data_IF_688722465745
#
_entry.id   IF_688722465745
#
_cell.length_a   1.000
_cell.length_b   1.000
_cell.length_c   1.000
_cell.angle_alpha   90.00
_cell.angle_beta   90.00
_cell.angle_gamma   90.00
#
_symmetry.space_group_name_H-M   'P 1'
#
loop_
_entity.id
_entity.type
_entity.pdbx_description
1 polymer ?
#
# COMPACT_ATOMS: atom_id res chain seq x y z
N UNK A 1 -36.02 19.06 -26.84
CA UNK A 1 -36.28 18.55 -25.98
C UNK A 1 -35.53 16.64 -26.29
N UNK A 2 -34.29 16.55 -25.87
CA UNK A 2 -33.72 15.30 -25.52
C UNK A 2 -32.47 15.80 -23.89
N UNK A 3 -32.35 14.58 -23.09
CA UNK A 3 -32.24 14.36 -21.73
C UNK A 3 -31.00 15.15 -21.27
N UNK A 4 -30.86 15.93 -20.01
CA UNK A 4 -29.69 15.80 -19.16
C UNK A 4 -29.34 14.01 -18.74
N UNK A 5 -27.91 14.35 -18.82
CA UNK A 5 -27.63 13.20 -18.26
C UNK A 5 -26.09 14.05 -16.70
N UNK A 6 -26.95 13.38 -15.82
CA UNK A 6 -25.85 14.02 -14.26
C UNK A 6 -25.23 13.00 -14.70
N UNK A 7 -23.49 13.29 -14.71
CA UNK A 7 -22.30 12.38 -14.13
C UNK A 7 -22.02 12.73 -12.69
N UNK A 8 -22.71 11.33 -12.34
CA UNK A 8 -22.23 11.70 -10.70
C UNK A 8 -20.58 12.02 -10.25
N UNK A 9 -20.59 13.20 -9.89
CA UNK A 9 -19.22 12.89 -9.05
C UNK A 9 -19.30 12.20 -7.75
N UNK A 10 -18.51 10.93 -7.49
CA UNK A 10 -18.60 10.48 -6.65
C UNK A 10 -17.44 10.54 -6.19
N UNK A 11 -17.06 12.40 -5.54
CA UNK A 11 -16.42 12.99 -4.77
C UNK A 11 -16.57 12.44 -2.80
N UNK A 12 -15.50 11.96 -2.83
CA UNK A 12 -15.34 11.89 -0.99
C UNK A 12 -14.24 11.37 -0.69
N UNK A 13 -13.40 11.97 -0.66
CA UNK A 13 -11.74 11.86 -0.09
C UNK A 13 -12.39 12.74 1.13
N UNK A 14 -12.87 11.80 2.63
CA UNK A 14 -12.87 12.42 3.38
C UNK A 14 -11.28 12.84 3.83
N UNK A 15 -10.64 14.06 4.03
CA UNK A 15 -9.91 14.28 4.84
C UNK A 15 -10.18 13.57 6.52
N UNK A 16 -10.71 12.68 7.18
CA UNK A 16 -9.78 12.40 8.81
C UNK A 16 -9.04 13.64 9.33
N UNK A 17 -8.67 14.37 9.44
CA UNK A 17 -8.06 15.48 10.31
C UNK A 17 -8.01 13.95 11.90
N UNK A 18 -6.65 13.49 11.91
CA UNK A 18 -6.76 13.20 13.97
C UNK A 18 -6.47 14.49 14.26
N UNK A 19 -6.62 15.35 14.42
CA UNK A 19 -6.15 16.61 15.56
C UNK A 19 -5.38 15.70 16.18
N UNK A 20 -4.02 15.72 16.42
CA UNK A 20 -3.48 15.67 17.75
C UNK A 20 -3.23 17.08 18.21
N UNK A 21 -3.55 16.62 19.92
CA UNK A 21 -3.01 17.90 21.06
C UNK A 21 -2.04 18.42 20.68
N UNK A 22 -1.33 18.46 20.08
CA UNK A 22 0.33 18.77 20.31
C UNK A 22 0.88 18.95 18.42
N UNK A 23 0.42 19.91 17.61
CA UNK A 23 0.96 20.76 16.55
C UNK A 23 2.00 19.89 15.74
N UNK A 24 1.11 18.89 15.00
CA UNK A 24 1.95 18.17 14.05
C UNK A 24 0.21 17.80 12.70
N UNK A 25 1.00 17.64 11.77
CA UNK A 25 -0.28 17.12 10.41
C UNK A 25 0.12 15.69 10.17
N UNK A 26 0.03 15.06 9.90
CA UNK A 26 -0.24 13.65 9.69
C UNK A 26 -0.45 13.14 8.22
N UNK A 27 0.65 12.75 7.20
CA UNK A 27 -0.39 12.30 6.15
C UNK A 27 -0.11 10.59 6.09
N UNK A 28 -1.62 10.69 5.99
CA UNK A 28 -2.10 9.07 5.70
C UNK A 28 -1.66 8.44 4.53
N UNK A 29 -0.77 7.02 4.42
CA UNK A 29 -1.25 6.56 3.03
C UNK A 29 -2.31 5.47 3.38
N UNK A 30 -3.12 6.22 2.41
CA UNK A 30 -4.22 5.51 2.20
C UNK A 30 -3.64 4.56 0.63
N UNK A 31 -3.97 3.71 0.58
CA UNK A 31 -3.71 2.99 -1.04
C UNK A 31 -4.50 3.56 -1.84
N UNK A 32 -3.91 4.39 -2.48
CA UNK A 32 -4.65 5.04 -4.07
C UNK A 32 -4.77 3.96 -5.16
N UNK A 33 -6.26 4.32 -4.98
CA UNK A 33 -6.72 3.86 -6.27
C UNK A 33 -6.44 4.07 -7.67
N UNK A 34 -5.86 3.07 -8.42
CA UNK A 34 -5.75 2.47 -9.75
C UNK A 34 -6.52 3.06 -10.78
N UNK A 35 -6.46 4.25 -11.22
CA UNK A 35 -7.09 4.73 -12.38
C UNK A 35 -6.08 4.97 -13.64
N UNK A 36 -5.94 4.32 -14.96
CA UNK A 36 -5.66 4.30 -16.04
C UNK A 36 -4.89 5.56 -16.65
N UNK A 37 -3.31 5.95 -16.23
CA UNK A 37 -2.98 6.70 -17.10
C UNK A 37 -2.77 6.02 -18.71
N UNK A 38 -3.14 7.31 -19.65
CA UNK A 38 -3.20 6.79 -21.28
C UNK A 38 -1.32 6.99 -21.54
N UNK A 39 -0.65 6.84 -22.36
CA UNK A 39 0.90 7.11 -22.53
C UNK A 39 1.04 8.37 -22.87
N UNK A 40 2.13 8.79 -22.39
CA UNK A 40 3.41 9.28 -23.28
C UNK A 40 2.66 10.90 -23.46
N UNK A 41 3.07 12.04 -21.83
CA UNK A 41 2.82 13.53 -21.88
C UNK A 41 1.53 13.53 -21.97
N UNK A 42 1.13 14.39 -20.84
CA UNK A 42 0.20 14.61 -20.16
C UNK A 42 -0.19 15.49 -18.93
N UNK A 43 -1.09 16.05 -18.42
CA UNK A 43 -1.50 17.17 -17.40
C UNK A 43 -1.46 16.46 -16.25
N UNK A 44 -0.63 16.65 -14.82
CA UNK A 44 -1.48 16.23 -13.36
C UNK A 44 -2.71 16.48 -13.10
N UNK A 45 -3.80 15.31 -13.25
CA UNK A 45 -4.57 14.97 -12.69
C UNK A 45 -4.92 16.16 -11.44
N UNK A 46 -6.33 16.79 -11.24
CA UNK A 46 -6.21 17.14 -9.99
C UNK A 46 -6.30 16.85 -8.76
N UNK A 47 -6.88 15.05 -9.29
CA UNK A 47 -7.04 14.61 -7.76
C UNK A 47 -5.96 13.15 -8.04
N UNK A 48 -5.15 13.41 -6.83
CA UNK A 48 -4.18 12.94 -6.42
C UNK A 48 -4.15 11.32 -7.17
N UNK A 49 -3.73 10.72 -7.82
CA UNK A 49 -3.21 9.02 -7.54
C UNK A 49 -1.85 8.93 -7.73
N UNK A 50 -1.42 7.54 -7.58
CA UNK A 50 -0.29 6.93 -7.93
C UNK A 50 0.26 6.68 -9.43
N UNK A 51 1.51 6.59 -9.57
CA UNK A 51 1.77 5.90 -11.01
C UNK A 51 2.45 4.80 -10.84
N UNK A 52 2.07 3.80 -11.43
CA UNK A 52 2.99 2.32 -11.23
C UNK A 52 3.44 2.01 -12.48
N UNK A 53 4.59 2.57 -13.08
CA UNK A 53 5.93 2.01 -13.78
C UNK A 53 6.30 0.87 -13.82
N UNK A 54 6.18 -0.38 -15.43
CA UNK A 54 7.09 -1.37 -15.16
C UNK A 54 8.43 -0.92 -16.20
N UNK A 55 9.11 -0.97 -15.97
CA UNK A 55 10.21 -0.68 -16.60
C UNK A 55 10.98 -1.66 -17.15
N UNK A 56 11.26 -1.94 -18.00
CA UNK A 56 12.12 -2.85 -18.74
C UNK A 56 13.70 -2.34 -18.91
N UNK A 57 14.61 -2.11 -17.83
CA UNK A 57 15.37 -1.95 -17.32
C UNK A 57 16.46 -2.73 -16.75
N UNK A 58 18.09 -3.08 -16.77
CA UNK A 58 18.73 -3.80 -16.41
C UNK A 58 19.29 -4.95 -17.08
N UNK A 59 19.94 -5.66 -16.76
CA UNK A 59 20.80 -6.83 -17.60
C UNK A 59 20.96 -8.00 -16.17
N UNK A 60 20.37 -9.23 -16.67
CA UNK A 60 20.66 -10.33 -15.74
C UNK A 60 22.19 -11.18 -15.69
N UNK A 61 22.38 -11.98 -15.32
CA UNK A 61 23.43 -12.42 -14.56
C UNK A 61 24.00 -13.11 -15.94
N UNK A 62 23.03 -13.76 -17.04
CA UNK A 62 23.66 -13.83 -18.50
C UNK A 62 23.88 -12.88 -19.30
N UNK A 63 23.65 -11.32 -19.03
CA UNK A 63 23.84 -10.09 -19.72
C UNK A 63 22.79 -9.95 -20.23
N UNK A 64 21.30 -10.68 -20.32
CA UNK A 64 20.39 -10.59 -20.79
C UNK A 64 19.79 -9.07 -20.68
N UNK A 65 19.09 -8.38 -21.42
CA UNK A 65 17.83 -7.06 -21.03
C UNK A 65 16.44 -7.46 -20.87
N UNK A 66 16.19 -8.69 -21.33
CA UNK A 66 15.59 -9.60 -21.24
C UNK A 66 14.71 -9.90 -19.65
N UNK A 67 14.22 -8.57 -18.98
CA UNK A 67 13.19 -9.38 -17.55
C UNK A 67 11.84 -10.02 -17.55
N UNK A 68 12.25 -10.94 -16.93
CA UNK A 68 11.21 -11.95 -16.89
C UNK A 68 9.70 -11.47 -16.05
N UNK A 69 8.67 -12.20 -16.19
CA UNK A 69 7.42 -11.03 -15.18
C UNK A 69 7.53 -11.58 -14.15
N UNK A 70 7.44 -10.95 -12.87
CA UNK A 70 7.11 -11.24 -12.04
C UNK A 70 6.61 -12.77 -11.61
N UNK A 71 7.05 -14.29 -10.30
CA UNK A 71 6.83 -15.12 -10.56
C UNK A 71 5.09 -15.09 -9.24
N UNK A 72 4.38 -15.55 -9.32
CA UNK A 72 3.01 -16.13 -8.86
C UNK A 72 3.03 -16.04 -7.25
N UNK A 73 2.67 -15.24 -6.32
CA UNK A 73 2.72 -14.84 -5.07
C UNK A 73 4.29 -14.41 -4.23
N UNK A 74 4.65 -13.83 -5.23
CA UNK A 74 6.04 -12.93 -5.06
C UNK A 74 5.43 -12.09 -4.21
N UNK A 75 6.35 -11.54 -2.86
CA UNK A 75 5.84 -10.37 -2.13
C UNK A 75 7.34 -9.94 -2.05
N UNK A 76 7.26 -8.54 -2.07
CA UNK A 76 8.27 -7.42 -1.45
C UNK A 76 8.31 -6.38 -0.91
N UNK A 77 9.03 -5.64 -0.29
CA UNK A 77 8.86 -4.33 0.19
C UNK A 77 10.53 -3.46 -0.01
N UNK A 78 10.07 -2.32 -0.73
CA UNK A 78 10.97 -1.52 -0.32
C UNK A 78 10.28 0.37 -0.04
N UNK A 79 11.96 0.49 0.55
CA UNK A 79 11.55 1.83 1.71
C UNK A 79 11.61 1.01 2.76
N UNK A 80 11.56 1.85 3.94
CA UNK A 80 11.74 1.57 5.12
C UNK A 80 11.25 2.29 6.30
N UNK A 81 9.99 2.18 7.20
CA UNK A 81 9.15 2.98 7.86
C UNK A 81 9.69 3.39 9.26
N UNK A 82 10.74 2.57 9.55
CA UNK A 82 11.85 3.23 11.02
C UNK A 82 12.73 3.89 9.97
N UNK A 83 12.92 4.12 9.03
CA UNK A 83 14.13 5.15 8.81
C UNK A 83 13.95 6.79 9.03
N UNK A 84 14.97 7.35 9.81
CA UNK A 84 14.92 8.56 10.39
C UNK A 84 16.33 9.48 10.01
N UNK A 85 16.95 8.64 8.95
CA UNK A 85 18.18 9.21 8.17
C UNK A 85 18.61 8.76 7.37
N UNK A 86 19.60 8.80 6.00
CA UNK A 86 20.28 8.48 5.09
C UNK A 86 21.28 7.14 5.51
N UNK A 87 20.72 6.06 4.73
CA UNK A 87 21.98 4.73 5.21
C UNK A 87 22.87 5.03 4.13
N UNK A 88 24.33 5.61 4.10
CA UNK A 88 25.01 5.49 3.27
C UNK A 88 25.70 4.22 3.50
N UNK A 89 25.61 2.92 4.35
CA UNK A 89 26.11 2.17 4.88
C UNK A 89 25.92 0.66 3.78
N UNK A 90 24.45 0.41 3.94
CA UNK A 90 24.13 -0.21 2.84
C UNK A 90 24.12 -0.39 1.43
N UNK A 91 24.75 -1.15 0.90
CA UNK A 91 25.36 -1.30 -0.56
C UNK A 91 24.54 -2.51 -1.40
N UNK A 92 24.27 -1.56 -2.43
CA UNK A 92 24.02 -2.57 -3.52
C UNK A 92 25.09 -3.38 -3.70
N UNK A 93 24.64 -4.80 -4.44
CA UNK A 93 25.77 -5.59 -5.22
C UNK A 93 26.74 -4.17 -6.15
N UNK A 94 27.98 -4.53 -6.38
CA UNK A 94 28.51 -3.88 -7.86
C UNK A 94 29.98 -4.44 -7.77
N UNK A 95 30.89 -3.98 -8.79
CA UNK A 95 31.98 -4.30 -9.34
C UNK A 95 32.73 -3.81 -9.68
N UNK A 96 33.78 -3.33 -10.28
CA UNK A 96 34.48 -2.10 -11.11
C UNK A 96 33.94 -1.20 -12.28
N UNK A 97 33.18 -2.35 -13.06
CA UNK A 97 32.18 -1.58 -14.12
C UNK A 97 31.15 -1.47 -13.80
N UNK A 98 30.78 -1.84 -12.98
CA UNK A 98 29.47 -1.75 -12.19
C UNK A 98 29.10 -1.08 -10.76
N UNK A 99 29.67 0.06 -10.21
CA UNK A 99 30.32 0.07 -9.00
C UNK A 99 29.54 0.58 -7.55
N UNK A 100 29.36 -0.37 -6.87
CA UNK A 100 27.86 -0.37 -5.65
C UNK A 100 27.08 1.01 -5.16
N UNK A 101 25.96 1.15 -5.42
CA UNK A 101 24.71 2.22 -4.78
C UNK A 101 24.48 2.32 -3.24
N UNK A 102 24.39 3.63 -2.56
CA UNK A 102 23.74 3.20 -1.33
C UNK A 102 21.73 2.51 -1.77
N UNK A 103 21.63 1.14 -1.23
CA UNK A 103 20.48 0.73 -1.26
C UNK A 103 19.35 1.91 -0.74
N UNK A 104 19.51 3.04 0.03
CA UNK A 104 18.75 3.95 0.48
C UNK A 104 18.31 5.29 -0.88
N UNK A 105 19.02 4.86 -2.10
CA UNK A 105 18.79 5.44 -3.15
C UNK A 105 17.53 5.44 -4.06
N UNK A 106 16.78 4.14 -3.00
CA UNK A 106 15.65 3.54 -4.03
C UNK A 106 14.45 4.73 -4.05
N UNK A 107 14.62 5.44 -2.63
CA UNK A 107 13.76 6.41 -2.26
C UNK A 107 14.45 7.66 -2.69
N UNK A 108 13.34 8.45 -3.40
CA UNK A 108 13.97 9.65 -3.97
C UNK A 108 12.06 11.07 -3.72
N UNK A 109 12.55 11.90 -3.50
CA UNK A 109 11.48 13.30 -3.47
C UNK A 109 12.04 14.15 -4.52
N UNK A 110 11.14 14.74 -4.95
CA UNK A 110 11.25 15.57 -5.97
C UNK A 110 9.72 16.66 -5.53
N UNK A 111 10.54 18.40 -5.56
CA UNK A 111 9.78 19.75 -4.97
C UNK A 111 9.30 19.74 -6.61
N UNK A 112 8.11 19.43 -6.74
CA UNK A 112 7.80 20.36 -8.51
C UNK A 112 7.76 21.38 -8.48
N UNK A 113 8.98 22.42 -9.27
CA UNK A 113 8.74 23.69 -9.93
C UNK A 113 9.08 23.43 -11.17
N UNK A 114 8.16 23.85 -12.39
CA UNK A 114 9.02 24.17 -13.28
C UNK A 114 9.37 24.89 -13.63
N UNK A 115 9.16 26.36 -12.87
CA UNK A 115 9.93 28.06 -13.76
C UNK A 115 11.80 27.67 -13.01
N UNK A 116 11.87 26.87 -11.90
CA UNK A 116 13.19 26.42 -10.76
C UNK A 116 13.48 25.19 -10.53
N UNK A 117 13.84 24.27 -11.44
CA UNK A 117 13.96 22.60 -10.81
C UNK A 117 14.92 22.66 -10.02
N UNK A 118 14.75 21.96 -9.45
CA UNK A 118 15.74 21.33 -8.13
C UNK A 118 16.05 19.95 -8.61
N UNK A 119 16.76 19.56 -7.95
CA UNK A 119 17.76 17.99 -7.60
C UNK A 119 16.38 17.14 -6.61
N UNK A 120 15.89 16.09 -7.08
CA UNK A 120 15.67 15.22 -6.18
C UNK A 120 16.45 14.83 -4.76
N UNK A 121 16.19 14.62 -3.88
CA UNK A 121 16.45 14.15 -2.40
C UNK A 121 16.10 12.71 -2.13
N UNK A 122 16.83 12.49 -1.22
CA UNK A 122 16.73 11.08 -0.59
C UNK A 122 15.49 11.20 0.88
N UNK A 123 14.83 12.28 0.94
CA UNK A 123 14.14 12.59 1.94
C UNK A 123 12.99 14.09 1.93
N UNK A 124 12.09 13.81 2.36
CA UNK A 124 11.26 14.96 2.17
C UNK A 124 11.81 15.78 2.98
N UNK A 125 12.67 16.56 1.97
CA UNK A 125 13.21 18.32 2.87
C UNK A 125 12.63 19.27 2.39
N UNK A 126 11.77 19.55 1.67
CA UNK A 126 11.09 21.03 1.61
C UNK A 126 9.62 20.53 1.07
N UNK A 127 8.51 20.90 1.53
CA UNK A 127 7.30 20.85 1.52
C UNK A 127 6.29 22.11 0.49
N UNK A 128 7.26 23.19 0.42
CA UNK A 128 6.65 24.41 -0.08
C UNK A 128 7.25 23.98 -2.17
N UNK A 129 6.40 23.13 -2.56
CA UNK A 129 6.55 23.32 -3.80
C UNK A 129 5.52 23.75 -4.60
N UNK A 130 5.77 24.76 -5.26
CA UNK A 130 4.69 25.29 -6.21
C UNK A 130 3.87 24.60 -7.14
N UNK A 131 4.40 23.23 -7.59
CA UNK A 131 3.71 22.34 -8.60
C UNK A 131 3.27 20.80 -7.83
N UNK A 132 3.44 20.86 -6.47
CA UNK A 132 2.70 20.12 -5.79
C UNK A 132 4.54 18.95 -5.54
N UNK A 133 4.53 18.41 -4.89
CA UNK A 133 5.95 17.03 -4.00
C UNK A 133 5.69 15.75 -4.64
N UNK A 134 6.24 15.56 -5.25
CA UNK A 134 6.52 13.68 -5.81
C UNK A 134 7.63 12.95 -4.76
N UNK A 135 7.03 12.02 -4.59
CA UNK A 135 8.10 11.20 -3.67
C UNK A 135 7.65 9.77 -4.67
N UNK A 136 9.08 9.46 -4.74
CA UNK A 136 8.94 7.70 -5.95
C UNK A 136 10.29 6.77 -5.08
N UNK A 137 9.69 5.70 -5.46
CA UNK A 137 9.70 4.60 -4.63
C UNK A 137 10.64 3.44 -6.35
N UNK A 138 11.69 3.23 -5.62
CA UNK A 138 11.57 1.56 -6.87
C UNK A 138 12.26 0.28 -5.73
N UNK A 139 11.52 -0.58 -6.35
CA UNK A 139 11.51 -2.17 -5.94
C UNK A 139 12.73 -2.86 -6.75
N UNK A 140 13.00 -3.68 -5.74
CA UNK A 140 14.28 -4.93 -6.18
C UNK A 140 13.60 -5.38 -7.44
N UNK A 141 14.79 -5.76 -8.18
CA UNK A 141 14.36 -6.46 -9.44
C UNK A 141 15.34 -8.05 -10.23
N UNK A 142 16.06 -8.10 -8.76
CA UNK A 142 16.53 -9.19 -8.73
C UNK A 142 16.37 -10.43 -7.73
N UNK A 143 15.79 -11.77 -8.56
CA UNK A 143 15.32 -12.17 -7.60
C UNK A 143 15.74 -13.64 -7.56
N UNK A 144 15.91 -14.05 -6.34
CA UNK A 144 16.98 -15.53 -6.33
C UNK A 144 16.63 -16.75 -6.92
N UNK A 145 15.40 -16.70 -7.73
CA UNK A 145 14.97 -17.98 -8.54
C UNK A 145 13.84 -18.93 -7.54
N UNK A 146 13.89 -19.10 -6.32
CA UNK A 146 13.48 -19.88 -5.55
C UNK A 146 12.37 -19.57 -4.05
N UNK A 147 12.66 -18.13 -3.92
CA UNK A 147 11.60 -17.65 -3.09
C UNK A 147 10.40 -16.92 -3.38
N UNK A 148 9.32 -16.92 -3.22
CA UNK A 148 8.24 -16.20 -3.42
C UNK A 148 8.24 -14.98 -2.13
N UNK A 149 8.87 -15.30 -0.94
CA UNK A 149 8.76 -14.64 0.24
C UNK A 149 9.75 -15.09 1.20
N UNK A 150 10.53 -13.94 2.01
CA UNK A 150 11.12 -13.82 3.00
C UNK A 150 11.07 -13.07 4.08
N UNK A 151 10.94 -13.08 5.10
CA UNK A 151 10.41 -11.84 6.00
C UNK A 151 11.47 -10.97 5.88
N UNK A 152 13.59 -11.26 5.84
CA UNK A 152 14.41 -10.58 5.91
C UNK A 152 13.99 -9.63 4.35
N UNK A 153 13.11 -9.94 3.66
CA UNK A 153 13.31 -9.66 2.02
C UNK A 153 14.64 -10.24 1.12
N UNK A 154 15.43 -10.80 1.75
CA UNK A 154 16.63 -11.48 1.44
C UNK A 154 16.61 -12.18 0.16
N UNK A 155 14.94 -12.54 -0.50
CA UNK A 155 14.91 -13.35 -1.47
C UNK A 155 15.17 -12.31 -2.99
N UNK A 156 15.00 -10.64 -2.82
CA UNK A 156 15.25 -9.91 -3.73
C UNK A 156 16.36 -9.26 -3.40
N UNK A 157 17.27 -8.35 -4.61
CA UNK A 157 18.33 -7.69 -4.77
C UNK A 157 17.63 -6.47 -5.48
N UNK A 158 18.36 -5.51 -5.34
CA UNK A 158 18.56 -4.18 -6.55
C UNK A 158 19.74 -4.45 -7.41
N UNK A 159 19.25 -4.13 -8.47
CA UNK A 159 19.86 -3.59 -9.51
C UNK A 159 21.30 -2.76 -8.93
N UNK A 160 22.41 -3.16 -9.75
CA UNK A 160 24.04 -2.27 -9.17
C UNK A 160 23.00 -0.36 -8.93
N UNK A 161 22.84 -0.06 -9.98
CA UNK A 161 22.41 0.97 -10.05
C UNK A 161 20.93 1.28 -9.64
N UNK A 162 20.61 0.67 -8.48
CA UNK A 162 18.92 0.06 -7.77
C UNK A 162 18.22 0.03 -9.10
N UNK A 163 18.01 0.50 -10.24
CA UNK A 163 16.63 0.33 -11.16
C UNK A 163 17.83 0.24 -12.84
N UNK A 164 18.88 0.07 -12.70
CA UNK A 164 19.69 -0.34 -13.90
C UNK A 164 20.91 -0.93 -13.83
N UNK A 165 21.93 -1.51 -14.45
CA UNK A 165 22.62 -1.99 -14.62
C UNK A 165 22.56 -4.02 -14.21
N UNK A 166 23.29 -4.54 -13.43
CA UNK A 166 23.38 -5.85 -13.38
C UNK A 166 22.59 -6.51 -12.21
N UNK A 167 22.29 -7.47 -12.18
CA UNK A 167 21.97 -8.14 -10.74
C UNK A 167 23.43 -9.08 -10.18
N UNK A 168 22.78 -9.51 -9.05
CA UNK A 168 24.23 -9.87 -8.36
C UNK A 168 24.02 -10.90 -8.74
N UNK A 169 25.39 -11.93 -8.22
CA UNK A 169 25.03 -13.55 -9.29
C UNK A 169 24.59 -14.41 -8.54
N UNK A 170 24.06 -14.60 -7.33
CA UNK A 170 23.59 -15.02 -6.91
C UNK A 170 21.83 -14.43 -6.75
N UNK A 171 21.36 -14.06 -7.37
CA UNK A 171 19.64 -13.21 -7.82
C UNK A 171 20.05 -13.33 -9.40
N UNK A 172 19.92 -14.56 -10.34
CA UNK A 172 19.98 -14.46 -11.88
C UNK A 172 18.86 -14.46 -12.40
N UNK A 173 17.73 -14.09 -11.62
CA UNK A 173 16.62 -14.31 -12.91
C UNK A 173 16.19 -12.11 -12.31
N UNK A 174 16.61 -12.06 -13.83
CA UNK A 174 16.09 -10.26 -13.82
C UNK A 174 14.18 -10.49 -13.88
N UNK A 175 13.74 -9.55 -13.29
CA UNK A 175 12.16 -9.34 -13.07
C UNK A 175 12.28 -7.91 -13.85
N UNK A 176 11.21 -7.25 -14.27
CA UNK A 176 10.42 -6.13 -14.49
C UNK A 176 10.68 -5.18 -13.39
N UNK A 177 11.68 -4.01 -13.68
CA UNK A 177 11.82 -3.00 -12.35
C UNK A 177 10.23 -2.26 -12.40
N UNK A 178 9.83 -2.14 -10.96
CA UNK A 178 8.58 -1.90 -10.63
C UNK A 178 9.16 -0.60 -9.67
N UNK A 179 8.55 0.61 -10.15
CA UNK A 179 8.82 1.86 -10.14
C UNK A 179 7.44 3.07 -9.94
N UNK A 180 7.17 3.44 -8.34
CA UNK A 180 5.79 4.48 -8.17
C UNK A 180 6.25 5.59 -8.08
N UNK A 181 5.49 6.29 -8.09
CA UNK A 181 5.58 7.75 -7.94
C UNK A 181 4.03 8.07 -7.82
N UNK A 182 4.59 8.80 -6.54
CA UNK A 182 3.18 9.44 -5.59
C UNK A 182 3.33 11.09 -5.73
N UNK A 183 2.64 11.78 -6.38
CA UNK A 183 1.99 13.27 -6.32
C UNK A 183 1.39 13.44 -5.02
N UNK A 184 2.12 14.49 -4.32
CA UNK A 184 1.27 14.75 -2.81
C UNK A 184 1.19 16.39 -3.45
N UNK A 185 -0.35 16.78 -2.91
CA UNK A 185 -0.75 18.22 -3.37
C UNK A 185 -0.03 18.95 -2.04
N UNK A 186 0.59 19.59 -2.18
CA UNK A 186 0.93 20.15 -0.62
C UNK A 186 0.72 21.66 -1.47
N UNK A 187 0.70 22.11 -2.28
CA UNK A 187 -0.16 23.64 -2.59
C UNK A 187 -1.17 23.68 -1.88
N UNK A 188 -2.12 22.57 -2.05
CA UNK A 188 -3.67 23.14 -1.41
C UNK A 188 -3.81 23.33 0.33
N UNK A 189 -2.64 23.04 0.84
CA UNK A 189 -2.06 22.96 1.77
C UNK A 189 -1.19 23.84 2.80
N UNK A 190 -2.02 25.33 2.56
CA UNK A 190 -0.91 26.75 3.29
C UNK A 190 -2.01 26.60 4.64
N UNK A 191 -0.72 26.49 5.16
CA UNK A 191 -0.54 26.91 6.98
C UNK A 191 0.16 27.44 7.81
N UNK A 192 0.50 28.74 7.66
CA UNK A 192 1.87 29.56 8.82
C UNK A 192 1.68 28.39 9.99
N UNK A 193 3.13 28.17 9.94
CA UNK A 193 4.13 27.74 11.24
C UNK A 193 3.78 25.86 11.81
N UNK A 194 3.22 25.32 10.16
CA UNK A 194 3.31 23.69 10.50
C UNK A 194 4.20 23.57 9.83
N UNK A 195 4.62 21.73 10.02
CA UNK A 195 5.76 20.73 9.13
C UNK A 195 4.81 19.53 8.74
N UNK A 196 4.44 19.03 7.57
CA UNK A 196 4.34 18.34 6.85
C UNK A 196 5.25 16.90 7.47
N UNK A 197 4.40 15.80 8.23
CA UNK A 197 4.72 14.40 8.65
C UNK A 197 4.27 13.31 8.35
N UNK A 198 4.56 12.45 7.75
CA UNK A 198 4.65 11.22 7.41
C UNK A 198 3.33 10.66 8.25
N UNK A 199 2.73 9.77 8.19
CA UNK A 199 1.36 9.47 9.28
C UNK A 199 2.15 8.36 10.33
N UNK A 200 3.21 7.91 10.23
CA UNK A 200 4.06 6.78 10.73
C UNK A 200 5.28 7.92 11.88
N UNK A 201 4.50 9.28 11.89
CA UNK A 201 5.29 10.00 12.70
C UNK A 201 6.57 10.51 12.40
N UNK A 202 7.20 10.26 11.25
CA UNK A 202 8.52 10.55 10.75
C UNK A 202 8.35 12.01 10.38
N UNK A 203 9.13 12.89 11.27
CA UNK A 203 9.63 14.17 11.32
C UNK A 203 11.11 14.33 10.32
N UNK A 204 11.49 14.02 9.92
CA UNK A 204 13.14 13.39 9.63
C UNK A 204 12.62 13.32 7.81
N UNK A 205 11.53 12.89 7.40
CA UNK A 205 11.64 12.53 5.78
C UNK A 205 11.94 11.56 5.38
N UNK A 206 12.44 10.37 5.93
CA UNK A 206 13.45 9.04 5.15
C UNK A 206 12.28 7.63 5.73
N UNK A 207 11.43 7.90 6.21
CA UNK A 207 10.20 6.74 6.96
C UNK A 207 9.31 6.29 5.72
N UNK A 208 10.08 7.06 4.38
CA UNK A 208 8.86 6.19 3.15
C UNK A 208 8.89 4.33 3.05
N UNK A 209 7.87 4.22 2.52
CA UNK A 209 7.87 2.57 2.30
C UNK A 209 6.74 2.61 1.56
N UNK A 210 7.11 1.14 0.77
CA UNK A 210 5.86 0.59 -0.16
C UNK A 210 5.98 -0.76 -0.14
N UNK A 211 4.89 -1.43 0.34
CA UNK A 211 4.96 -2.90 -0.09
C UNK A 211 4.18 -3.36 -1.01
N UNK A 212 4.69 -4.46 -2.16
CA UNK A 212 3.76 -5.15 -3.25
C UNK A 212 3.79 -6.33 -3.40
N UNK A 213 2.73 -6.93 -3.38
CA UNK A 213 2.34 -7.97 -3.40
C UNK A 213 2.55 -8.54 -5.20
N UNK A 214 3.63 -8.81 -5.82
CA UNK A 214 3.53 -8.67 -7.05
C UNK A 214 2.94 -10.16 -7.92
N UNK A 215 2.10 -10.23 -7.44
CA UNK A 215 1.32 -11.53 -8.37
C UNK A 215 0.70 -11.04 -9.62
N UNK A 216 1.33 -10.75 -10.26
CA UNK A 216 1.48 -10.63 -12.00
C UNK A 216 0.97 -12.41 -12.69
N UNK A 217 -0.16 -12.73 -11.88
CA UNK A 217 -0.54 -13.52 -13.07
C UNK A 217 -1.51 -13.15 -14.48
N UNK A 218 -1.54 -13.09 -15.33
CA UNK A 218 -2.61 -12.77 -15.72
C UNK A 218 -4.22 -12.74 -15.52
N UNK A 219 -3.96 -13.45 -14.38
CA UNK A 219 -5.91 -13.20 -13.79
C UNK A 219 -5.47 -12.10 -12.24
N UNK A 220 -4.66 -11.04 -12.33
CA UNK A 220 -5.35 -10.22 -11.57
C UNK A 220 -6.31 -9.19 -11.98
N UNK A 221 -6.75 -9.66 -13.24
CA UNK A 221 -7.56 -8.39 -13.40
C UNK A 221 -9.63 -9.61 -13.17
N UNK A 222 -8.87 -10.70 -12.37
CA UNK A 222 -9.75 -11.98 -11.53
C UNK A 222 -9.17 -12.08 -10.33
N UNK A 223 -8.56 -12.15 -9.77
CA UNK A 223 -8.30 -12.77 -8.51
C UNK A 223 -9.18 -11.72 -7.20
N UNK A 224 -10.04 -12.94 -6.88
CA UNK A 224 -11.06 -12.46 -5.68
C UNK A 224 -10.55 -11.63 -4.55
N UNK A 225 -11.44 -10.77 -4.24
CA UNK A 225 -10.87 -10.32 -2.82
C UNK A 225 -10.90 -11.28 -2.09
N UNK A 226 -9.53 -11.05 -0.72
CA UNK A 226 -9.21 -12.09 -0.29
C UNK A 226 -9.82 -11.68 1.11
N UNK A 227 -9.75 -12.44 2.65
CA UNK A 227 -9.71 -12.12 3.84
C UNK A 227 -8.73 -11.57 4.81
N UNK A 228 -8.76 -10.90 5.24
CA UNK A 228 -7.84 -10.07 5.67
C UNK A 228 -7.42 -10.91 6.91
N UNK A 229 -5.70 -11.62 6.92
CA UNK A 229 -5.83 -12.28 7.84
C UNK A 229 -5.53 -11.92 9.18
N UNK A 230 -5.36 -11.10 9.50
CA UNK A 230 -5.18 -10.41 11.13
C UNK A 230 -4.09 -9.63 10.89
N UNK A 231 -3.54 -9.35 12.36
CA UNK A 231 -2.60 -8.64 12.81
C UNK A 231 -2.08 -9.48 14.36
N UNK A 232 -0.97 -8.39 15.30
CA UNK A 232 -0.44 -9.05 15.83
C UNK A 232 -1.06 -9.00 17.58
N UNK A 233 -2.19 -8.20 17.34
CA UNK A 233 -3.22 -8.63 17.98
C UNK A 233 -4.72 -9.30 18.25
N UNK A 234 -4.91 -9.71 16.75
CA UNK A 234 -6.16 -10.55 16.44
C UNK A 234 -5.70 -11.05 15.08
N UNK A 235 -6.28 -12.98 15.07
CA UNK A 235 -5.87 -14.02 14.22
C UNK A 235 -7.47 -14.12 13.60
N UNK A 236 -7.54 -14.16 12.09
CA UNK A 236 -7.99 -14.43 11.66
C UNK A 236 -8.98 -15.89 11.97
N UNK A 237 -10.38 -16.08 12.27
CA UNK A 237 -10.82 -17.78 12.00
C UNK A 237 -11.49 -17.97 10.85
N UNK A 238 -12.16 -16.90 9.84
CA UNK A 238 -12.25 -17.09 8.71
C UNK A 238 -14.48 -16.90 8.91
N UNK A 239 -14.66 -17.27 7.56
CA UNK A 239 -16.55 -16.91 7.21
C UNK A 239 -16.95 -17.81 8.64
N UNK A 240 -18.20 -17.37 9.49
CA UNK A 240 -19.69 -17.42 10.25
C UNK A 240 -20.40 -17.16 9.81
N UNK A 241 -21.89 -17.77 10.67
CA UNK A 241 -22.72 -17.61 10.10
C UNK A 241 -23.46 -16.22 11.21
N UNK A 242 -23.94 -15.23 10.84
CA UNK A 242 -25.14 -14.61 11.81
C UNK A 242 -25.97 -16.03 12.26
N UNK A 243 -26.32 -15.55 13.91
CA UNK A 243 -27.59 -16.19 13.99
C UNK A 243 -28.75 -16.41 13.68
N UNK A 244 -30.14 -17.04 13.39
CA UNK A 244 -31.34 -16.88 12.50
C UNK A 244 -32.12 -15.68 13.45
N UNK A 245 -31.67 -15.02 14.96
CA UNK A 245 -32.75 -13.92 15.10
C UNK A 245 -31.96 -13.35 15.95
N UNK A 246 -30.89 -13.15 16.23
CA UNK A 246 -29.84 -12.53 16.62
C UNK A 246 -28.58 -12.12 16.18
N UNK A 247 -27.68 -11.10 16.72
CA UNK A 247 -26.39 -10.74 16.68
C UNK A 247 -25.27 -12.63 16.62
N UNK A 248 -24.19 -12.66 16.26
CA UNK A 248 -23.25 -13.11 16.31
C UNK A 248 -22.25 -12.33 17.34
N UNK A 249 -22.05 -11.28 17.30
CA UNK A 249 -21.31 -10.15 18.12
C UNK A 249 -22.45 -9.17 19.03
N UNK A 250 -22.32 -8.63 20.12
CA UNK A 250 -23.94 -8.06 20.70
C UNK A 250 -22.59 -6.57 21.43
N UNK A 251 -21.70 -6.53 21.68
CA UNK A 251 -20.71 -5.49 21.74
C UNK A 251 -20.84 -3.98 20.77
N UNK A 252 -19.77 -3.47 21.17
CA UNK A 252 -19.90 -2.31 20.55
C UNK A 252 -19.90 -2.41 18.45
N UNK A 253 -20.42 -1.79 17.95
CA UNK A 253 -20.86 -1.98 16.04
C UNK A 253 -20.20 -0.12 15.98
N UNK A 254 -19.48 -0.54 14.78
CA UNK A 254 -19.20 0.38 13.51
C UNK A 254 -19.90 0.22 12.32
N UNK A 255 -20.51 1.53 11.98
CA UNK A 255 -20.58 0.84 9.67
C UNK A 255 -19.89 2.36 9.53
N UNK A 256 -19.31 1.94 8.13
CA UNK A 256 -19.01 3.21 7.18
C UNK A 256 -19.42 2.27 5.71
N UNK A 257 -20.34 3.15 5.20
CA UNK A 257 -20.54 2.88 3.49
C UNK A 257 -19.63 3.29 2.86
N UNK A 258 -18.18 4.27 3.13
CA UNK A 258 -17.08 4.26 2.31
C UNK A 258 -15.87 4.17 2.74
N UNK A 259 -15.70 4.05 3.91
CA UNK A 259 -14.02 4.02 4.74
C UNK A 259 -14.01 2.54 5.34
N UNK A 260 -14.72 1.48 5.41
CA UNK A 260 -14.88 0.05 5.71
C UNK A 260 -13.15 -0.21 5.15
N UNK A 261 -12.63 -1.06 6.27
CA UNK A 261 -11.37 -1.76 5.98
C UNK A 261 -11.31 -3.05 7.15
N UNK A 262 -11.08 -4.30 7.24
CA UNK A 262 -10.80 -5.05 7.90
C UNK A 262 -10.11 -4.43 9.23
N UNK A 263 -8.63 -3.98 8.55
CA UNK A 263 -7.72 -3.48 9.29
C UNK A 263 -8.24 -2.42 10.47
N UNK A 264 -8.58 -1.27 10.06
CA UNK A 264 -9.48 -0.20 10.64
C UNK A 264 -10.07 -0.56 11.77
N UNK A 265 -10.56 -1.66 11.15
CA UNK A 265 -11.94 -2.08 12.17
C UNK A 265 -11.41 -2.88 13.28
N UNK A 266 -10.67 -3.95 13.16
CA UNK A 266 -9.98 -4.83 14.20
C UNK A 266 -9.15 -3.81 14.92
N UNK A 267 -8.51 -2.71 14.81
CA UNK A 267 -8.30 -1.43 15.35
C UNK A 267 -9.24 -1.17 16.17
N UNK A 268 -10.89 -0.96 15.93
CA UNK A 268 -11.86 -0.17 16.91
C UNK A 268 -12.22 -0.92 18.14
N UNK A 269 -12.42 -2.35 17.48
CA UNK A 269 -12.73 -3.16 18.99
C UNK A 269 -11.19 -3.80 19.91
N UNK A 270 -10.15 -3.04 19.75
CA UNK A 270 -9.06 -3.43 20.82
C UNK A 270 -9.44 -3.34 22.27
N UNK A 271 -9.65 -3.97 22.68
CA UNK A 271 -9.90 -4.86 24.00
C UNK A 271 -11.05 -5.83 24.02
N UNK A 272 -11.56 -6.18 22.87
CA UNK A 272 -12.26 -7.47 23.46
C UNK A 272 -11.83 -8.58 22.27
N UNK A 273 -12.72 -10.09 22.80
CA UNK A 273 -12.19 -10.89 22.51
C UNK A 273 -12.49 -11.44 21.19
N UNK A 274 -13.49 -11.00 20.51
CA UNK A 274 -13.98 -11.42 19.50
C UNK A 274 -14.67 -9.87 18.70
N UNK A 275 -13.97 -9.87 17.18
CA UNK A 275 -14.33 -8.98 15.77
C UNK A 275 -14.68 -9.23 14.84
N UNK A 276 -15.97 -8.79 14.72
CA UNK A 276 -16.49 -9.17 13.16
C UNK A 276 -16.46 -8.13 12.02
N UNK A 277 -16.44 -8.34 10.82
CA UNK A 277 -16.58 -7.58 9.68
C UNK A 277 -18.25 -8.38 9.17
N UNK A 278 -19.59 -7.19 9.25
CA UNK A 278 -20.53 -7.73 7.86
C UNK A 278 -20.73 -6.70 6.79
N UNK A 279 -21.76 -7.01 5.58
CA UNK A 279 -22.18 -6.83 4.98
C UNK A 279 -21.58 -5.14 4.20
N UNK A 280 -20.17 -5.41 3.93
CA UNK A 280 -19.69 -4.90 3.25
C UNK A 280 -18.52 -3.62 4.01
N UNK A 281 -19.62 -3.21 5.09
CA UNK A 281 -19.46 -1.91 5.67
C UNK A 281 -19.88 -1.75 7.02
N UNK A 282 -20.09 -2.88 7.82
CA UNK A 282 -20.75 -3.11 9.00
C UNK A 282 -19.37 -4.07 9.94
N UNK A 283 -19.86 -3.45 11.16
CA UNK A 283 -18.44 -4.12 12.38
C UNK A 283 -18.70 -4.36 13.49
N UNK A 284 -18.32 -5.13 14.15
CA UNK A 284 -18.98 -6.03 15.48
C UNK A 284 -18.35 -6.36 16.41
N UNK A 285 -18.06 -5.95 17.75
CA UNK A 285 -17.10 -6.42 18.78
C UNK A 285 -18.22 -7.26 19.48
N UNK A 286 -17.52 -8.47 20.32
CA UNK A 286 -17.77 -8.94 21.43
C UNK A 286 -16.73 -9.74 22.16
N UNK A 287 -17.18 -10.02 23.49
CA UNK A 287 -16.07 -10.89 24.50
C UNK A 287 -16.89 -12.15 24.30
N UNK A 288 -17.85 -12.62 23.91
CA UNK A 288 -18.71 -13.81 23.58
C UNK A 288 -19.52 -14.04 22.17
N UNK A 289 -18.89 -15.29 21.47
CA UNK A 289 -19.81 -15.46 20.11
C UNK A 289 -21.00 -15.87 20.59
N UNK A 290 -22.25 -15.59 20.18
CA UNK A 290 -23.38 -15.88 20.51
C UNK A 290 -23.87 -17.27 19.37
N UNK A 291 -24.64 -18.43 20.63
CA UNK A 291 -24.71 -19.76 19.90
C UNK A 291 -26.10 -19.62 18.60
N UNK A 292 -25.18 -20.34 17.02
CA UNK A 292 -25.74 -20.45 15.87
C UNK A 292 -24.71 -19.57 15.61
N UNK A 293 -23.80 -18.68 15.87
CA UNK A 293 -22.64 -18.80 14.66
C UNK A 293 -21.51 -19.30 14.30
N UNK A 294 -21.70 -20.48 13.32
CA UNK A 294 -20.76 -21.63 12.88
C UNK A 294 -20.29 -21.16 11.66
N UNK A 295 -18.84 -22.19 11.86
CA UNK A 295 -17.86 -21.77 10.74
C UNK A 295 -18.79 -22.03 9.20
N UNK A 296 -18.41 -21.21 8.13
CA UNK A 296 -19.58 -20.77 6.94
C UNK A 296 -17.77 -21.08 5.89
N UNK A 297 -18.61 -21.61 4.59
CA UNK A 297 -18.17 -21.33 3.24
C UNK A 297 -17.37 -19.54 3.11
N UNK A 298 -16.12 -20.07 3.00
CA UNK A 298 -15.26 -18.63 2.73
C UNK A 298 -15.59 -17.58 1.58
N UNK A 299 -16.53 -18.76 0.80
CA UNK A 299 -17.59 -18.21 -0.44
C UNK A 299 -18.49 -17.15 -0.10
N UNK A 300 -19.12 -17.40 0.90
CA UNK A 300 -19.87 -16.72 1.65
C UNK A 300 -19.67 -15.39 2.18
N UNK A 301 -18.76 -14.95 2.34
CA UNK A 301 -18.16 -14.04 3.10
C UNK A 301 -17.09 -13.56 2.05
N UNK A 302 -17.64 -12.95 0.88
CA UNK A 302 -16.93 -12.62 -0.27
C UNK A 302 -17.45 -11.05 -0.62
N UNK A 303 -18.31 -10.40 0.07
CA UNK A 303 -18.60 -8.88 -0.29
C UNK A 303 -17.36 -8.32 -0.12
N UNK A 304 -16.96 -7.37 -1.06
CA UNK A 304 -15.78 -6.47 -0.90
C UNK A 304 -15.98 -5.41 0.21
N UNK A 305 -15.24 -4.89 0.91
CA UNK A 305 -15.24 -4.19 2.17
C UNK A 305 -15.45 -2.54 1.16
N UNK A 306 -16.18 -1.53 2.13
CA UNK A 306 -16.67 -0.52 1.30
C UNK A 306 -15.48 0.71 1.00
N UNK A 307 -14.67 0.79 2.12
CA UNK A 307 -12.94 1.13 2.13
C UNK A 307 -11.89 0.34 1.51
N UNK A 308 -11.99 -0.95 0.86
CA UNK A 308 -11.00 -1.73 0.34
C UNK A 308 -11.84 -2.76 -0.56
N UNK A 309 -11.68 -3.03 -1.69
CA UNK A 309 -12.10 -3.68 -2.52
C UNK A 309 -10.94 -4.89 -2.78
N UNK A 310 -10.06 -4.98 -2.40
CA UNK A 310 -9.20 -6.08 -2.26
C UNK A 310 -9.30 -6.56 -0.76
N UNK A 311 -10.00 -6.40 0.33
CA UNK A 311 -10.73 -7.33 1.42
C UNK A 311 -12.09 -7.74 1.51
N UNK A 312 -12.21 -8.39 1.41
CA UNK A 312 -13.71 -8.88 1.72
C UNK A 312 -13.81 -8.59 3.64
N UNK A 313 -15.08 -7.86 3.74
CA UNK A 313 -16.08 -7.21 4.83
C UNK A 313 -17.61 -8.37 4.76
N UNK A 314 -17.12 -9.96 4.47
CA UNK A 314 -18.58 -10.28 5.48
C UNK A 314 -19.07 -10.49 3.67
N UNK A 315 -20.64 -11.31 4.35
CA UNK A 315 -21.50 -11.18 3.53
C UNK A 315 -22.96 -10.96 4.12
N UNK A 316 -24.04 -11.25 3.19
CA UNK A 316 -25.25 -11.27 3.72
C UNK A 316 -25.74 -11.99 4.92
N UNK A 317 -25.64 -11.54 5.94
CA UNK A 317 -26.12 -12.80 6.99
C UNK A 317 -24.81 -13.69 7.56
N UNK A 318 -23.33 -13.32 7.13
CA UNK A 318 -21.99 -13.55 7.10
C UNK A 318 -21.07 -13.12 7.37
N UNK A 319 -20.08 -13.41 8.29
CA UNK A 319 -19.56 -12.32 8.89
C UNK A 319 -17.74 -13.08 8.87
N UNK A 320 -16.99 -12.04 8.21
CA UNK A 320 -15.32 -12.57 8.65
C UNK A 320 -14.49 -12.21 10.20
N UNK A 321 -14.73 -13.73 10.90
CA UNK A 321 -14.30 -13.17 12.42
C UNK A 321 -13.39 -12.83 12.73
N UNK A 322 -12.86 -12.93 13.97
CA UNK A 322 -11.55 -12.73 14.08
C UNK A 322 -11.58 -12.77 15.78
N UNK A 323 -10.04 -13.24 16.45
CA UNK A 323 -9.88 -13.53 17.37
C UNK A 323 -9.03 -13.30 17.81
N UNK A 324 -9.35 -12.45 19.32
CA UNK A 324 -7.71 -11.95 20.03
C UNK A 324 -6.55 -13.42 20.18
N UNK A 325 -5.50 -12.72 19.83
CA UNK A 325 -4.48 -13.61 20.37
C UNK A 325 -4.21 -13.84 22.13
#
# INVERSE_FOLDING_TARGET
>A
MAPTWSLMVATTMVFNLVQPAFGSWRMSCSVAQMSRIAEAGGEVSPNGGMAVCYLGRGMDAADSTLAAPFPKGLRFLSGNNNARSYDANTMTYGNETYPSVPVANRVTFACVDYNNPRPETHYMSDTNCPNGMRAQITFQSCWDGVNSYKNDQSHMAYLYGIDNGICPPTYPILLTVLFIEVPYAVVDIIQDGGKFVFANGDETGYGFHRGDVAACSLNFLNTPPLPYPGNDHYKSLGCYTEPTDARALTGNSYSSTTDMTAEAYIGFCAGSIYAAVEYASECYCGSDLNSGSVPAPPADCAMTCSGDLWEVCGGSRRINLYQRN
#
